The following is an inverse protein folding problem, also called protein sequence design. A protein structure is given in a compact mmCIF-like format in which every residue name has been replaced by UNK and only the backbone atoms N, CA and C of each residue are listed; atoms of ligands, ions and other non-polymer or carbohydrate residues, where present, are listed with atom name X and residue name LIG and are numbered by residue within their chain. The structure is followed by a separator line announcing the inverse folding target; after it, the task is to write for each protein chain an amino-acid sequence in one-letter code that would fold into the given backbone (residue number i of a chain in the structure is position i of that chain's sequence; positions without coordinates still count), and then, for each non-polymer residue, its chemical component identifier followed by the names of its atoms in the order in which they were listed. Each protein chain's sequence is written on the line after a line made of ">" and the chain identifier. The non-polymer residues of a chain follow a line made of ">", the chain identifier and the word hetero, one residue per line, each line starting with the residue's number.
data_IF_367992442404
#
_entry.id   IF_367992442404
#
_cell.length_a   1.000
_cell.length_b   1.000
_cell.length_c   1.000
_cell.angle_alpha   90.00
_cell.angle_beta   90.00
_cell.angle_gamma   90.00
#
_symmetry.space_group_name_H-M   'P 1'
#
loop_
_entity.id
_entity.type
_entity.pdbx_description
1 polymer ?
#
# COMPACT_ATOMS: atom_id res chain seq x y z
N UNK A 1 -16.37 0.53 -19.05
CA UNK A 1 -16.01 -0.76 -18.40
C UNK A 1 -16.26 -1.68 -18.83
N UNK A 2 -18.01 -1.95 -18.55
CA UNK A 2 -18.67 -3.70 -19.17
C UNK A 2 -17.78 -3.72 -19.98
N UNK A 3 -17.99 -2.75 -21.66
CA UNK A 3 -16.86 -3.57 -22.93
C UNK A 3 -15.57 -4.23 -22.57
N UNK A 4 -14.56 -3.26 -21.80
CA UNK A 4 -13.52 -3.84 -21.42
C UNK A 4 -13.28 -4.94 -20.58
N UNK A 5 -14.62 -5.34 -19.27
CA UNK A 5 -14.62 -6.30 -18.93
C UNK A 5 -15.08 -7.77 -19.50
N UNK A 6 -15.88 -7.40 -20.39
CA UNK A 6 -16.35 -8.60 -21.53
C UNK A 6 -14.88 -9.07 -22.39
N UNK A 7 -14.29 -7.96 -22.96
CA UNK A 7 -12.65 -8.43 -23.58
C UNK A 7 -12.34 -9.42 -22.63
N UNK A 8 -11.58 -8.99 -21.45
CA UNK A 8 -11.15 -9.39 -20.78
C UNK A 8 -11.22 -10.19 -20.53
N UNK A 9 -12.95 -11.08 -19.83
CA UNK A 9 -13.65 -12.01 -19.44
C UNK A 9 -13.22 -13.22 -20.96
N UNK A 10 -13.32 -12.63 -22.11
CA UNK A 10 -13.06 -13.51 -23.79
C UNK A 10 -11.58 -13.71 -23.86
N UNK A 11 -10.71 -12.58 -23.76
CA UNK A 11 -9.24 -13.05 -23.00
C UNK A 11 -8.90 -14.25 -22.63
N UNK A 12 -9.38 -13.97 -21.35
CA UNK A 12 -8.97 -14.95 -20.20
C UNK A 12 -9.70 -16.57 -20.86
N UNK A 13 -10.65 -16.79 -21.28
CA UNK A 13 -11.98 -17.86 -21.49
C UNK A 13 -10.82 -18.67 -22.89
N UNK A 14 -10.41 -17.96 -23.63
CA UNK A 14 -9.75 -18.57 -24.87
C UNK A 14 -7.73 -18.41 -25.13
N UNK A 15 -7.11 -17.98 -23.75
CA UNK A 15 -5.76 -17.99 -23.78
C UNK A 15 -5.52 -18.98 -23.10
N UNK A 16 -5.44 -20.01 -23.08
CA UNK A 16 -4.96 -21.19 -21.68
C UNK A 16 -3.19 -20.49 -21.30
N UNK A 17 -2.83 -19.54 -22.28
CA UNK A 17 -1.44 -19.22 -21.44
C UNK A 17 -1.87 -17.96 -20.49
N UNK A 18 -2.99 -17.23 -20.86
CA UNK A 18 -3.43 -16.02 -19.77
C UNK A 18 -3.00 -16.54 -18.28
N UNK A 19 -1.85 -15.56 -17.60
CA UNK A 19 -2.50 -16.09 -16.51
C UNK A 19 -3.12 -14.28 -15.23
N UNK A 20 -4.07 -14.83 -14.39
CA UNK A 20 -5.23 -13.86 -14.12
C UNK A 20 -4.77 -13.64 -12.76
N UNK A 21 -4.37 -12.68 -12.29
CA UNK A 21 -4.31 -12.41 -10.71
C UNK A 21 -4.91 -11.29 -10.14
N UNK A 22 -6.16 -11.44 -9.44
CA UNK A 22 -6.83 -10.49 -8.40
C UNK A 22 -6.16 -9.63 -7.57
N UNK A 23 -5.68 -8.27 -7.19
CA UNK A 23 -4.96 -7.45 -6.31
C UNK A 23 -5.90 -6.76 -6.00
N UNK A 24 -6.41 -6.88 -4.59
CA UNK A 24 -7.04 -5.74 -3.95
C UNK A 24 -5.96 -4.76 -3.21
N UNK A 25 -5.58 -3.34 -3.24
CA UNK A 25 -4.76 -2.59 -2.52
C UNK A 25 -5.20 -1.11 -2.60
N UNK A 26 -5.06 -0.23 -1.93
CA UNK A 26 -4.60 1.18 -2.02
C UNK A 26 -4.31 1.61 -3.08
N UNK A 27 -4.92 3.09 -3.78
CA UNK A 27 -4.84 3.27 -4.46
C UNK A 27 -3.41 3.70 -4.82
N UNK A 28 -2.38 3.83 -5.98
CA UNK A 28 -1.09 3.52 -5.94
C UNK A 28 -0.92 3.86 -7.61
N UNK A 29 -0.27 4.79 -8.08
CA UNK A 29 0.18 4.79 -9.63
C UNK A 29 1.04 4.10 -9.84
N UNK A 30 1.98 3.47 -8.98
CA UNK A 30 3.13 2.34 -9.23
C UNK A 30 2.05 1.08 -9.78
N UNK A 31 1.22 0.86 -9.18
CA UNK A 31 0.17 -0.59 -9.28
C UNK A 31 -0.52 -0.41 -10.66
N UNK A 32 -1.10 1.00 -11.08
CA UNK A 32 -1.59 1.37 -12.30
C UNK A 32 -0.56 1.21 -13.49
N UNK A 33 0.94 1.41 -12.85
CA UNK A 33 2.26 1.12 -14.08
C UNK A 33 2.89 -0.42 -13.93
N UNK A 34 2.88 -0.73 -12.85
CA UNK A 34 2.78 -2.04 -13.00
C UNK A 34 1.63 -3.55 -14.15
N UNK A 35 0.63 -2.36 -13.77
CA UNK A 35 -0.75 -3.63 -14.87
C UNK A 35 -0.42 -3.55 -16.29
N UNK A 36 0.10 -2.37 -16.74
CA UNK A 36 0.63 -1.84 -17.73
C UNK A 36 1.86 -2.38 -18.33
N UNK A 37 2.56 -3.10 -17.93
CA UNK A 37 4.00 -3.52 -17.35
C UNK A 37 3.70 -4.83 -17.72
N UNK A 38 2.84 -5.37 -17.09
CA UNK A 38 2.34 -6.74 -17.12
C UNK A 38 1.54 -7.57 -18.38
N UNK A 39 0.63 -6.54 -18.67
CA UNK A 39 0.08 -6.36 -20.12
C UNK A 39 1.15 -6.70 -21.16
N UNK A 40 2.54 -6.25 -21.45
CA UNK A 40 3.31 -5.96 -22.18
C UNK A 40 3.85 -7.35 -22.89
N UNK A 41 3.94 -8.09 -23.79
CA UNK A 41 4.35 -9.42 -24.65
C UNK A 41 5.42 -9.13 -24.40
N UNK A 42 5.98 -10.65 -23.92
CA UNK A 42 7.56 -10.72 -23.76
C UNK A 42 8.21 -11.28 -22.62
N UNK A 43 7.18 -10.72 -21.50
CA UNK A 43 7.70 -10.93 -19.61
C UNK A 43 6.76 -12.54 -19.89
N UNK A 44 7.20 -13.37 -19.25
CA UNK A 44 7.06 -14.67 -19.03
C UNK A 44 5.78 -15.56 -18.91
N UNK A 45 5.13 -15.23 -20.14
CA UNK A 45 3.60 -15.39 -20.81
C UNK A 45 2.26 -14.12 -20.03
N UNK A 46 1.89 -13.38 -20.92
CA UNK A 46 0.80 -12.76 -20.40
C UNK A 46 -0.27 -12.68 -18.94
N UNK A 47 0.52 -11.76 -18.31
CA UNK A 47 -0.20 -11.91 -17.08
C UNK A 47 -1.04 -10.65 -16.67
N UNK A 48 -2.31 -10.82 -16.42
CA UNK A 48 -3.36 -9.96 -16.73
C UNK A 48 -3.60 -10.03 -15.14
N UNK A 49 -3.09 -8.39 -14.03
CA UNK A 49 -3.79 -7.85 -13.35
C UNK A 49 -4.99 -7.28 -13.06
N UNK A 50 -5.93 -7.82 -12.63
CA UNK A 50 -7.13 -7.10 -12.07
C UNK A 50 -6.87 -6.49 -10.76
N UNK A 51 -6.69 -5.51 -10.98
CA UNK A 51 -6.37 -4.13 -9.36
C UNK A 51 -7.59 -3.94 -8.97
N UNK A 52 -8.19 -3.70 -8.44
CA UNK A 52 -9.27 -2.84 -7.41
C UNK A 52 -8.74 -2.67 -6.21
N UNK A 53 -9.09 -1.14 -6.45
CA UNK A 53 -8.54 -0.54 -5.02
C UNK A 53 -9.74 0.33 -4.02
N UNK A 54 -8.87 -0.30 -2.86
CA UNK A 54 -9.43 -0.14 -1.30
C UNK A 54 -8.74 0.61 -0.32
N UNK A 55 -9.01 0.60 1.29
CA UNK A 55 -8.35 0.51 1.67
C UNK A 55 -7.47 -0.79 2.24
N UNK A 56 -6.17 -0.68 2.58
CA UNK A 56 -5.28 -1.40 3.10
C UNK A 56 -5.94 -2.86 3.66
N UNK A 57 -7.30 -2.11 4.98
CA UNK A 57 -7.89 -3.06 5.94
C UNK A 57 -8.43 -4.16 5.12
N UNK A 58 -9.36 -3.02 4.29
CA UNK A 58 -10.09 -3.87 3.70
C UNK A 58 -9.88 -4.93 2.45
N UNK A 59 -8.21 -4.13 2.01
CA UNK A 59 -7.83 -5.67 1.03
C UNK A 59 -7.52 -6.93 1.86
N UNK A 60 -7.06 -6.65 2.76
CA UNK A 60 -6.20 -7.65 3.62
C UNK A 60 -7.22 -8.73 3.87
N UNK A 61 -8.85 -8.21 4.39
CA UNK A 61 -9.89 -8.94 4.58
C UNK A 61 -10.15 -9.43 3.53
N UNK A 62 -10.38 -9.13 2.30
CA UNK A 62 -10.44 -9.59 0.79
C UNK A 62 -9.70 -10.67 0.59
N UNK A 63 -8.45 -10.30 1.04
CA UNK A 63 -7.56 -12.07 1.02
C UNK A 63 -8.11 -12.98 1.83
N UNK A 64 -8.29 -12.74 2.74
CA UNK A 64 -8.66 -13.97 3.90
C UNK A 64 -10.05 -14.42 3.75
N UNK A 65 -11.01 -13.84 2.70
CA UNK A 65 -12.67 -14.15 2.25
C UNK A 65 -12.43 -14.70 1.10
N UNK A 66 -10.90 -15.01 0.44
CA UNK A 66 -10.62 -15.55 -0.74
C UNK A 66 -11.81 -14.48 -1.76
N UNK A 67 -11.66 -13.31 -2.19
CA UNK A 67 -12.42 -12.79 -2.92
C UNK A 67 -11.00 -11.77 -4.22
N UNK A 68 -9.71 -12.11 -3.54
CA UNK A 68 -8.64 -11.64 -4.62
C UNK A 68 -7.45 -12.39 -3.55
N UNK A 69 -6.58 -12.50 -4.75
CA UNK A 69 -4.93 -13.70 -4.78
C UNK A 69 -4.00 -12.65 -3.52
N UNK A 70 -4.25 -11.07 -4.14
CA UNK A 70 -3.09 -10.75 -3.30
C UNK A 70 -3.88 -9.42 -2.44
N UNK A 71 -3.51 -9.00 -1.82
CA UNK A 71 -3.60 -7.95 -1.01
C UNK A 71 -2.82 -7.28 -0.59
N UNK A 72 -2.27 -5.58 -0.98
CA UNK A 72 -1.36 -4.50 -1.15
C UNK A 72 -1.92 -3.48 0.45
N UNK A 73 -1.04 -3.78 1.09
CA UNK A 73 -0.70 -2.66 2.11
C UNK A 73 0.98 -2.54 2.45
N UNK A 74 0.31 -1.39 3.64
CA UNK A 74 2.04 -0.35 3.77
C UNK A 74 2.20 -0.51 5.35
N UNK A 75 3.02 -0.24 5.95
CA UNK A 75 3.70 -0.14 6.83
C UNK A 75 5.28 0.82 6.99
N UNK A 76 5.55 1.24 8.04
CA UNK A 76 6.57 2.26 8.21
C UNK A 76 7.88 1.10 8.09
N UNK A 77 9.21 1.53 7.72
CA UNK A 77 10.41 0.21 7.84
C UNK A 77 10.01 -0.64 9.12
N UNK A 78 10.35 0.15 10.30
CA UNK A 78 10.15 -0.89 11.40
C UNK A 78 9.13 -0.48 12.25
N UNK A 79 7.69 -1.42 11.93
CA UNK A 79 6.43 -0.71 12.71
C UNK A 79 6.30 -1.48 13.99
N UNK A 80 6.63 -0.62 14.64
CA UNK A 80 6.30 -0.74 16.25
C UNK A 80 5.00 -1.79 16.99
N UNK A 81 5.40 -2.76 17.55
CA UNK A 81 4.24 -3.56 18.05
C UNK A 81 2.98 -3.16 18.41
N UNK A 82 3.26 -1.84 19.25
CA UNK A 82 2.27 -0.71 19.97
C UNK A 82 1.94 0.05 18.46
N UNK A 83 1.98 0.12 17.49
CA UNK A 83 1.69 0.30 16.81
C UNK A 83 0.49 0.42 16.34
N UNK A 84 -0.80 1.55 15.86
CA UNK A 84 -1.84 1.71 14.91
C UNK A 84 -1.71 0.60 14.10
N UNK A 85 -1.01 0.44 12.76
CA UNK A 85 -0.37 -0.42 12.04
C UNK A 85 -0.55 -1.76 12.63
N UNK A 86 0.09 -2.39 13.94
CA UNK A 86 0.32 -3.52 14.57
C UNK A 86 -1.09 -3.77 14.62
N UNK A 87 -2.10 -2.75 15.60
CA UNK A 87 -3.20 -3.20 15.85
C UNK A 87 -4.01 -3.54 14.51
N UNK A 88 -4.22 -2.94 13.81
CA UNK A 88 -5.05 -2.68 12.74
C UNK A 88 -4.79 -4.22 11.70
N UNK A 89 -3.62 -4.30 11.65
CA UNK A 89 -3.30 -5.64 10.35
C UNK A 89 -2.55 -7.18 10.87
N UNK A 90 -2.24 -6.56 12.30
CA UNK A 90 -1.68 -8.35 13.11
C UNK A 90 -2.93 -9.55 13.52
N UNK A 91 -3.95 -8.31 13.64
CA UNK A 91 -5.27 -9.74 13.53
C UNK A 91 -6.13 -10.29 12.57
N UNK A 92 -5.47 -9.71 11.53
CA UNK A 92 -5.78 -10.17 9.97
C UNK A 92 -4.73 -10.82 9.33
N UNK A 93 -3.46 -10.49 9.63
CA UNK A 93 -2.49 -11.38 9.48
C UNK A 93 -2.09 -12.62 9.99
N UNK A 94 -1.51 -13.48 9.85
CA UNK A 94 -1.32 -15.08 10.29
C UNK A 94 0.37 -15.39 10.06
N UNK A 95 1.03 -15.72 11.12
CA UNK A 95 2.26 -16.39 10.37
C UNK A 95 2.11 -17.51 10.07
N UNK A 96 2.53 -18.29 9.19
CA UNK A 96 2.75 -19.73 8.57
C UNK A 96 0.97 -19.71 7.66
N UNK A 97 0.02 -18.71 7.55
CA UNK A 97 -1.03 -18.98 6.40
C UNK A 97 -0.33 -17.76 5.16
N UNK A 98 -0.11 -16.80 5.87
CA UNK A 98 0.36 -15.96 4.68
C UNK A 98 1.50 -15.76 4.75
N UNK A 99 1.81 -14.89 3.42
CA UNK A 99 3.61 -15.15 2.94
C UNK A 99 3.65 -13.22 2.45
N UNK A 100 4.39 -12.85 3.07
CA UNK A 100 4.70 -11.09 2.07
C UNK A 100 5.76 -11.23 1.35
N UNK A 101 4.87 -10.28 -0.01
CA UNK A 101 5.63 -10.00 -1.15
C UNK A 101 6.76 -8.57 -0.94
N UNK A 102 7.65 -8.40 -1.39
CA UNK A 102 8.47 -7.11 -1.43
C UNK A 102 7.66 -6.20 -2.84
N UNK A 103 7.21 -5.00 -2.47
CA UNK A 103 6.68 -4.12 -3.74
C UNK A 103 7.96 -3.05 -3.96
N UNK A 104 7.89 -1.78 -2.71
CA UNK A 104 8.22 -1.00 -3.15
C UNK A 104 8.70 -0.42 -1.85
N UNK A 105 9.78 0.51 -1.74
CA UNK A 105 9.81 1.63 -0.31
C UNK A 105 9.08 2.60 -1.17
N UNK A 106 8.52 3.53 -0.67
CA UNK A 106 8.02 4.90 -0.98
C UNK A 106 8.24 5.58 0.14
N UNK A 107 8.23 6.98 -0.20
CA UNK A 107 8.33 8.40 0.69
C UNK A 107 7.26 9.12 0.83
N UNK A 108 6.63 8.98 2.61
CA UNK A 108 5.04 9.41 2.28
C UNK A 108 5.52 11.14 3.05
N UNK A 109 4.81 11.87 2.55
CA UNK A 109 5.16 13.41 3.54
C UNK A 109 3.86 14.71 2.90
N UNK A 110 3.63 15.77 3.20
CA UNK A 110 3.49 16.94 2.83
C UNK A 110 3.02 16.98 1.81
N UNK A 111 1.78 17.14 1.02
CA UNK A 111 1.88 17.52 -0.12
C UNK A 111 1.11 19.14 -0.17
N UNK A 112 2.19 20.16 -0.29
CA UNK A 112 1.60 21.45 -0.17
C UNK A 112 1.93 22.28 -1.34
N UNK A 113 1.27 23.59 -1.37
CA UNK A 113 1.26 24.77 -2.61
C UNK A 113 2.95 24.78 -2.63
N UNK A 114 3.16 25.16 -4.09
CA UNK A 114 4.37 25.46 -4.84
C UNK A 114 4.62 26.70 -3.78
N UNK A 115 6.64 26.54 -3.43
CA UNK A 115 6.82 27.63 -2.56
C UNK A 115 6.74 27.36 -1.20
N UNK A 116 5.66 26.12 -0.63
CA UNK A 116 5.40 25.94 0.81
C UNK A 116 5.00 27.04 1.23
N UNK A 117 4.08 27.87 1.25
CA UNK A 117 3.61 29.35 1.71
C UNK A 117 3.59 29.32 3.60
N UNK A 118 3.37 28.53 3.73
CA UNK A 118 3.01 27.90 5.66
C UNK A 118 3.97 27.61 6.18
N UNK A 119 5.19 27.33 5.16
CA UNK A 119 6.69 26.98 5.99
C UNK A 119 6.27 25.85 6.42
N UNK A 120 5.90 24.88 5.92
CA UNK A 120 5.14 23.64 6.90
C UNK A 120 6.49 22.73 6.70
N UNK A 121 7.01 22.06 7.53
CA UNK A 121 8.08 20.80 7.56
C UNK A 121 7.48 19.71 8.60
N UNK A 122 6.79 19.84 9.53
CA UNK A 122 6.35 18.53 10.28
C UNK A 122 4.40 19.02 10.54
N UNK A 123 4.56 17.60 10.84
CA UNK A 123 3.27 17.80 11.45
C UNK A 123 2.46 18.38 12.87
N UNK A 124 3.28 18.79 13.53
CA UNK A 124 3.55 20.00 14.67
C UNK A 124 3.22 21.23 13.99
N UNK A 125 4.13 21.60 12.97
CA UNK A 125 3.91 22.68 12.38
C UNK A 125 2.83 22.54 11.35
N UNK A 126 1.44 21.96 11.25
CA UNK A 126 0.59 21.54 10.75
C UNK A 126 -0.17 22.08 12.08
N UNK A 127 -0.31 21.64 12.93
CA UNK A 127 -1.08 21.99 14.30
C UNK A 127 -0.95 23.39 14.27
N UNK A 128 0.09 23.70 14.85
CA UNK A 128 1.24 24.90 15.23
C UNK A 128 0.25 25.63 14.48
N UNK A 129 0.10 25.61 12.74
CA UNK A 129 -0.38 26.93 11.92
C UNK A 129 -1.91 26.84 11.77
N UNK A 130 -2.76 25.70 12.08
CA UNK A 130 -3.99 25.53 11.67
C UNK A 130 -3.93 25.12 10.44
N UNK A 131 -3.21 24.65 9.52
CA UNK A 131 -3.56 24.69 7.62
C UNK A 131 -4.18 23.81 7.98
N UNK A 132 -5.44 23.75 7.44
CA UNK A 132 -6.51 23.08 6.97
C UNK A 132 -5.89 21.63 5.97
N UNK A 133 -5.77 20.43 6.44
CA UNK A 133 -5.67 19.37 5.91
C UNK A 133 -6.62 18.48 5.47
N UNK A 134 -6.04 18.09 4.31
CA UNK A 134 -7.17 16.81 3.57
C UNK A 134 -6.38 15.13 3.78
N UNK A 135 -7.60 14.94 4.54
CA UNK A 135 -6.91 13.59 5.16
C UNK A 135 -7.34 12.34 4.00
N UNK A 136 -7.27 10.73 4.54
CA UNK A 136 -7.60 9.99 3.87
C UNK A 136 -8.54 9.20 4.32
N UNK A 137 -9.72 8.18 4.03
CA UNK A 137 -10.52 7.57 4.75
C UNK A 137 -10.16 6.41 5.56
N UNK A 138 -10.87 6.51 6.82
CA UNK A 138 -11.00 5.05 7.44
C UNK A 138 -10.68 4.01 7.00
N UNK A 139 -9.30 3.30 7.59
CA UNK A 139 -9.01 1.64 7.11
C UNK A 139 -7.91 2.21 5.83
N UNK A 140 -7.48 2.94 5.32
CA UNK A 140 -6.42 3.18 4.39
C UNK A 140 -5.07 3.13 5.16
N UNK A 141 -4.04 3.20 4.27
CA UNK A 141 -3.07 2.85 5.01
C UNK A 141 -2.38 4.40 5.23
N UNK A 142 -2.52 5.14 4.70
CA UNK A 142 -2.00 6.55 5.04
C UNK A 142 -2.75 7.25 5.79
N UNK A 143 -3.92 6.61 6.21
CA UNK A 143 -4.50 7.18 7.34
C UNK A 143 -3.86 6.37 9.00
N UNK A 144 -3.68 5.08 8.81
CA UNK A 144 -2.90 4.57 9.76
C UNK A 144 -1.64 4.49 9.79
N UNK A 145 -0.94 5.13 8.96
CA UNK A 145 0.32 5.88 8.96
C UNK A 145 0.11 7.29 9.56
N UNK A 146 -0.47 8.30 9.19
CA UNK A 146 -0.72 9.37 9.79
C UNK A 146 -1.14 9.41 11.31
N UNK A 147 -1.97 8.42 11.64
CA UNK A 147 -2.45 8.55 13.05
C UNK A 147 -0.86 7.96 14.10
N UNK A 148 -0.62 6.93 13.47
CA UNK A 148 0.97 6.36 14.16
C UNK A 148 2.10 8.03 14.22
N UNK A 149 2.17 8.57 13.17
CA UNK A 149 3.08 9.96 13.26
C UNK A 149 2.61 10.71 14.36
N UNK A 150 1.59 11.30 13.91
CA UNK A 150 0.94 12.15 15.20
C UNK A 150 0.72 11.53 16.23
N UNK A 151 0.93 10.46 16.33
CA UNK A 151 0.64 9.99 18.20
C UNK A 151 2.80 9.80 18.93
N UNK A 152 3.61 9.53 17.55
CA UNK A 152 4.85 9.36 17.74
C UNK A 152 5.16 10.94 18.51
N UNK A 153 5.00 12.36 17.40
CA UNK A 153 4.60 13.30 17.81
C UNK A 153 3.87 14.07 18.97
N UNK A 154 3.38 13.19 20.03
CA UNK A 154 2.29 13.78 21.05
C UNK A 154 1.12 14.46 20.76
N UNK A 155 0.72 14.03 19.41
CA UNK A 155 -0.23 14.68 18.62
C UNK A 155 -1.56 13.71 18.39
N UNK A 156 -2.81 14.07 18.13
CA UNK A 156 -4.16 13.62 17.59
C UNK A 156 -4.66 13.97 16.40
N UNK A 157 -5.97 13.82 15.85
CA UNK A 157 -6.58 13.98 15.37
C UNK A 157 -7.10 15.31 15.53
N UNK A 158 -7.77 15.25 16.31
CA UNK A 158 -8.22 16.73 17.01
C UNK A 158 -7.01 18.18 17.05
N UNK A 159 -5.65 18.38 16.98
CA UNK A 159 -4.99 19.02 16.53
C UNK A 159 -4.84 19.76 15.35
N UNK A 160 -5.57 18.89 14.57
CA UNK A 160 -5.44 18.84 13.29
C UNK A 160 -6.48 19.39 12.36
N UNK A 161 -6.90 20.57 11.71
CA UNK A 161 -7.86 21.56 11.02
C UNK A 161 -7.94 20.77 9.71
N UNK A 162 -9.49 20.46 10.24
CA UNK A 162 -9.88 19.31 8.64
C UNK A 162 -9.62 18.04 8.44
N UNK A 163 -9.09 17.10 10.16
CA UNK A 163 -8.61 16.38 10.26
C UNK A 163 -10.04 14.78 9.46
N UNK A 164 -11.13 15.58 9.46
CA UNK A 164 -12.35 14.30 9.12
C UNK A 164 -12.52 14.69 7.76
N UNK A 165 -11.48 15.36 7.31
CA UNK A 165 -11.99 15.90 5.30
C UNK A 165 -11.27 14.87 4.62
N UNK A 166 -12.00 13.28 4.34
CA UNK A 166 -11.20 12.48 3.71
C UNK A 166 -11.98 12.85 2.26
N UNK A 167 -10.58 12.41 1.50
CA UNK A 167 -9.92 12.09 -0.04
C UNK A 167 -9.69 11.02 -0.07
N UNK A 168 -10.42 10.66 -1.44
CA UNK A 168 -10.53 9.06 -1.95
C UNK A 168 -9.36 8.41 -2.24
N UNK A 169 -8.41 9.49 -2.86
CA UNK A 169 -6.91 9.30 -3.18
C UNK A 169 -5.94 9.87 -3.00
N UNK A 170 -4.80 9.69 -2.89
CA UNK A 170 -3.71 10.52 -3.08
C UNK A 170 -3.95 11.93 -4.02
N UNK A 171 -4.34 11.76 -5.53
CA UNK A 171 -4.84 12.19 -6.65
C UNK A 171 -5.86 13.15 -6.18
N UNK A 172 -6.54 12.84 -5.07
CA UNK A 172 -8.05 13.83 -4.36
C UNK A 172 -7.31 14.68 -3.21
N UNK A 173 -6.27 14.20 -2.90
CA UNK A 173 -5.48 15.10 -1.51
C UNK A 173 -5.05 16.29 -2.73
N UNK A 174 -4.05 15.82 -3.46
CA UNK A 174 -3.50 16.39 -4.13
C UNK A 174 -4.35 17.66 -4.64
N UNK A 175 -5.26 17.46 -5.41
CA UNK A 175 -6.00 18.22 -6.25
C UNK A 175 -7.02 19.14 -4.94
N UNK A 176 -7.31 18.78 -3.90
CA UNK A 176 -7.56 19.57 -2.69
C UNK A 176 -6.46 20.70 -2.49
N UNK A 177 -5.64 20.55 -2.34
CA UNK A 177 -4.21 21.74 -2.35
C UNK A 177 -3.99 22.38 -3.64
N UNK A 178 -4.16 22.05 -4.59
CA UNK A 178 -4.55 22.72 -6.27
C UNK A 178 -5.53 23.81 -6.03
N UNK A 179 -6.61 23.32 -5.56
CA UNK A 179 -7.80 24.13 -5.66
C UNK A 179 -8.29 25.05 -4.16
N UNK A 180 -6.92 24.77 -3.48
CA UNK A 180 -7.12 25.59 -2.25
C UNK A 180 -8.26 25.65 -1.06
N UNK A 181 -8.78 24.13 -1.35
CA UNK A 181 -9.76 23.82 -0.60
C UNK A 181 -9.13 23.43 0.50
N UNK A 182 -7.88 22.74 0.83
CA UNK A 182 -6.65 22.20 1.58
C UNK A 182 -5.60 23.00 1.59
N UNK A 183 -4.45 23.33 2.78
CA UNK A 183 -3.29 23.75 2.36
C UNK A 183 -2.32 23.09 2.29
N UNK A 184 -2.64 21.28 2.70
CA UNK A 184 -1.67 20.19 2.56
C UNK A 184 -2.78 19.19 3.43
N UNK A 185 -1.99 17.71 2.75
CA UNK A 185 -2.54 16.63 3.33
C UNK A 185 -1.31 15.32 3.60
N UNK A 186 -1.59 14.12 3.79
CA UNK A 186 -0.21 13.63 3.85
C UNK A 186 -0.84 12.77 2.59
N UNK A 187 0.36 12.39 1.60
CA UNK A 187 0.57 11.80 -0.13
C UNK A 187 2.21 11.13 -0.01
N UNK A 188 2.30 10.77 -1.39
CA UNK A 188 3.42 10.33 -2.52
C UNK A 188 3.87 11.72 -3.14
N UNK A 189 5.21 11.91 -2.97
CA UNK A 189 5.87 12.84 -3.89
C UNK A 189 5.77 12.85 -5.31
N UNK A 190 5.42 11.51 -6.20
CA UNK A 190 5.20 11.60 -7.71
C UNK A 190 3.37 12.24 -7.83
N UNK A 191 2.48 12.04 -6.56
CA UNK A 191 1.47 12.82 -6.72
C UNK A 191 1.22 14.23 -7.02
N UNK A 192 2.56 14.73 -5.64
CA UNK A 192 2.38 16.58 -5.68
C UNK A 192 3.43 16.68 -6.82
N UNK A 193 4.34 16.11 -7.27
CA UNK A 193 5.33 16.46 -8.56
C UNK A 193 4.15 16.43 -10.05
N UNK A 194 3.37 15.55 -10.09
CA UNK A 194 2.94 15.70 -11.39
C UNK A 194 1.87 16.62 -11.65
N UNK A 195 1.48 17.42 -9.87
CA UNK A 195 0.52 18.27 -10.33
C UNK A 195 1.26 20.10 -10.25
N UNK A 196 2.55 19.63 -10.06
CA UNK A 196 3.20 21.03 -10.14
C UNK A 196 3.51 22.04 -8.06
N UNK A 197 2.82 20.54 -7.34
CA UNK A 197 2.82 21.09 -6.13
C UNK A 197 4.51 20.59 -5.53
N UNK A 198 4.60 21.05 -4.26
CA UNK A 198 5.98 21.03 -3.82
C UNK A 198 5.59 19.77 -2.48
N UNK A 199 6.75 18.76 -1.75
CA UNK A 199 6.33 18.15 -1.30
C UNK A 199 7.45 18.25 -0.35
N UNK A 200 7.14 17.83 1.29
CA UNK A 200 7.73 17.87 2.50
C UNK A 200 7.67 16.23 2.96
N UNK A 201 9.11 15.67 2.80
CA UNK A 201 9.27 14.66 3.00
C UNK A 201 8.74 14.03 4.85
N UNK A 202 8.10 13.51 4.72
CA UNK A 202 8.01 12.87 6.37
C UNK A 202 9.00 11.88 7.30
N UNK A 203 8.37 10.78 5.85
CA UNK A 203 8.31 9.06 6.67
C UNK A 203 8.66 7.81 5.03
N UNK A 204 9.91 7.51 5.34
CA UNK A 204 9.88 6.22 4.04
C UNK A 204 8.95 5.43 4.96
N UNK A 205 8.33 4.59 3.85
CA UNK A 205 7.42 3.36 3.94
C UNK A 205 7.53 2.26 3.01
N UNK A 206 7.32 1.20 3.78
CA UNK A 206 7.03 -0.26 2.69
C UNK A 206 6.24 -0.79 2.46
N UNK A 207 6.00 -0.83 1.19
CA UNK A 207 4.65 -1.67 -0.08
C UNK A 207 4.94 -2.87 0.43
N UNK A 208 3.94 -3.50 0.82
CA UNK A 208 3.75 -4.89 1.12
C UNK A 208 2.71 -5.89 0.14
N UNK A 209 2.84 -6.82 -0.73
CA UNK A 209 1.90 -7.47 -1.19
C UNK A 209 1.64 -8.99 -0.42
N UNK A 210 0.74 -9.06 0.47
CA UNK A 210 0.19 -10.27 0.76
C UNK A 210 -0.40 -11.28 0.02
N UNK A 211 -0.03 -12.28 0.18
CA UNK A 211 -0.26 -13.44 -0.35
C UNK A 211 -0.82 -14.82 0.69
N UNK A 212 -2.18 -16.03 0.53
CA UNK A 212 -1.82 -17.19 1.42
C UNK A 212 -0.61 -17.89 0.75
N UNK A 213 0.07 -18.41 1.60
CA UNK A 213 0.63 -19.57 1.45
C UNK A 213 0.47 -20.57 0.58
N UNK A 214 -0.47 -20.75 0.44
CA UNK A 214 -1.40 -21.47 -1.26
C UNK A 214 -0.87 -21.47 -2.17
N UNK A 215 -1.13 -19.69 -2.46
CA UNK A 215 -1.14 -19.10 -3.89
C UNK A 215 0.51 -18.72 -4.00
N UNK A 216 1.54 -19.08 -3.62
CA UNK A 216 2.24 -18.61 -3.23
C UNK A 216 3.31 -18.93 -4.45
N UNK A 217 2.85 -20.06 -5.28
CA UNK A 217 3.81 -21.13 -5.72
C UNK A 217 2.43 -20.82 -7.16
N UNK A 218 1.33 -20.54 -7.04
CA UNK A 218 0.47 -20.40 -8.53
C UNK A 218 1.35 -19.61 -9.38
N UNK A 219 1.11 -19.91 -10.54
CA UNK A 219 1.55 -19.55 -11.80
C UNK A 219 1.67 -17.94 -12.04
N UNK A 220 0.35 -17.27 -11.60
CA UNK A 220 -0.24 -16.28 -11.90
C UNK A 220 0.82 -15.19 -11.02
N UNK A 221 0.98 -15.84 -10.03
CA UNK A 221 1.63 -15.35 -8.21
C UNK A 221 3.38 -15.40 -8.85
N UNK A 222 3.80 -16.39 -9.40
CA UNK A 222 5.25 -16.35 -9.62
C UNK A 222 5.58 -15.52 -10.93
N UNK A 223 4.59 -15.37 -11.98
CA UNK A 223 4.58 -14.36 -13.19
C UNK A 223 4.86 -13.27 -12.50
N UNK A 224 3.68 -12.65 -11.87
CA UNK A 224 4.23 -10.90 -11.02
C UNK A 224 5.60 -11.02 -10.28
N UNK A 225 5.75 -12.01 -9.15
CA UNK A 225 6.87 -11.72 -8.43
C UNK A 225 8.30 -11.69 -9.48
N UNK A 226 8.20 -12.65 -10.84
CA UNK A 226 9.33 -12.80 -11.63
C UNK A 226 9.03 -11.05 -12.51
N UNK A 227 8.25 -10.86 -12.48
CA UNK A 227 7.85 -9.38 -13.10
C UNK A 227 8.83 -7.90 -12.21
N UNK A 228 8.36 -8.46 -11.01
CA UNK A 228 8.78 -7.57 -9.73
C UNK A 228 10.72 -7.40 -10.11
N UNK A 229 10.97 -8.58 -10.25
CA UNK A 229 12.61 -8.42 -9.84
C UNK A 229 13.34 -8.28 -11.28
N UNK A 230 12.54 -7.96 -12.33
CA UNK A 230 13.15 -7.45 -13.50
C UNK A 230 13.73 -6.16 -13.91
N UNK A 231 14.62 -5.98 -14.42
CA UNK A 231 15.70 -4.31 -14.46
C UNK A 231 15.06 -3.53 -14.76
N UNK A 232 13.69 -3.97 -16.03
CA UNK A 232 13.12 -2.80 -16.58
C UNK A 232 11.72 -1.92 -15.54
N UNK A 233 11.21 -2.91 -14.71
CA UNK A 233 10.42 -2.82 -13.60
C UNK A 233 10.98 -2.15 -12.02
N UNK A 234 12.50 -2.26 -12.25
CA UNK A 234 13.10 -1.57 -11.11
C UNK A 234 13.85 -0.42 -11.42
N UNK A 235 13.98 -0.43 -12.97
CA UNK A 235 14.59 1.02 -13.16
C UNK A 235 13.37 1.76 -13.17
N UNK A 236 12.02 1.78 -13.61
CA UNK A 236 10.91 2.26 -13.55
C UNK A 236 10.31 2.68 -12.03
N UNK A 237 10.71 1.68 -11.13
CA UNK A 237 10.54 2.15 -9.71
C UNK A 237 11.48 3.47 -9.29
N UNK A 238 12.97 3.19 -9.70
CA UNK A 238 14.13 4.12 -9.59
C UNK A 238 13.63 5.33 -9.96
N UNK A 239 12.94 5.41 -11.21
CA UNK A 239 12.82 6.51 -11.51
C UNK A 239 11.71 7.51 -11.18
N UNK A 240 11.12 6.56 -10.47
CA UNK A 240 9.62 7.37 -9.55
C UNK A 240 10.09 8.30 -9.00
N UNK A 241 9.53 9.92 -8.06
CA UNK A 241 9.74 10.05 -7.41
C UNK A 241 8.96 9.73 -6.23
N UNK A 242 10.06 9.46 -5.26
CA UNK A 242 9.36 9.22 -3.58
C UNK A 242 9.38 7.91 -3.73
N UNK A 243 10.02 6.55 -4.91
CA UNK A 243 9.74 5.15 -4.77
C UNK A 243 11.31 4.74 -4.78
N UNK A 244 11.24 3.40 -4.80
CA UNK A 244 12.64 2.63 -4.40
C UNK A 244 12.46 1.47 -4.64
N UNK A 245 13.25 0.07 -5.22
CA UNK A 245 12.52 -1.03 -5.69
C UNK A 245 13.27 -2.05 -4.57
N UNK A 246 13.15 -1.29 -3.27
CA UNK A 246 13.75 -2.31 -2.15
C UNK A 246 12.79 -3.66 -1.83
N UNK A 247 13.59 -4.47 -2.08
CA UNK A 247 12.90 -6.33 -2.28
C UNK A 247 11.41 -6.69 -3.10
N UNK A 248 11.69 -5.89 -4.25
CA UNK A 248 10.48 -5.71 -5.19
C UNK A 248 10.76 -7.21 -5.58
N UNK A 249 9.99 -8.06 -5.47
CA UNK A 249 9.21 -9.66 -6.00
C UNK A 249 10.01 -10.63 -4.76
N UNK A 250 10.50 -9.96 -3.91
CA UNK A 250 11.00 -11.08 -2.74
C UNK A 250 9.88 -11.22 -1.88
N UNK A 251 9.83 -12.52 -1.85
CA UNK A 251 9.06 -12.98 -0.62
C UNK A 251 9.99 -13.09 0.96
N UNK A 252 9.43 -12.06 1.35
CA UNK A 252 10.00 -11.37 3.00
C UNK A 252 9.32 -12.01 4.01
N UNK A 253 10.23 -12.83 4.97
CA UNK A 253 9.82 -13.23 6.35
C UNK A 253 8.86 -12.26 7.18
N UNK A 254 7.92 -13.05 7.48
CA UNK A 254 6.71 -12.22 8.08
C UNK A 254 7.59 -11.69 9.33
N UNK A 255 8.56 -12.69 10.18
CA UNK A 255 9.30 -11.60 11.24
C UNK A 255 10.26 -10.66 11.43
N UNK A 256 10.57 -10.20 10.22
CA UNK A 256 11.98 -9.77 9.39
C UNK A 256 11.12 -7.99 9.01
N UNK A 257 9.87 -7.97 8.59
CA UNK A 257 9.28 -7.25 8.31
C UNK A 257 8.26 -6.53 9.18
N UNK A 258 7.75 -7.27 10.01
CA UNK A 258 6.27 -7.12 10.81
C UNK A 258 6.51 -7.74 12.05
N UNK A 259 7.33 -7.15 13.21
CA UNK A 259 8.01 -7.39 14.65
C UNK A 259 6.71 -7.54 15.67
N UNK A 260 5.80 -8.30 15.05
CA UNK A 260 4.66 -8.10 15.72
C UNK A 260 4.15 -9.42 17.22
N UNK A 261 4.99 -10.66 16.66
CA UNK A 261 4.94 -11.70 16.89
C UNK A 261 6.37 -12.24 17.81
N UNK A 262 6.37 -12.99 18.49
CA UNK A 262 6.45 -13.62 19.12
C UNK A 262 7.35 -15.39 18.85
N UNK A 263 7.90 -15.09 18.17
CA UNK A 263 8.33 -16.72 17.45
C UNK A 263 8.87 -17.23 18.27
N UNK A 264 10.00 -16.58 19.67
CA UNK A 264 10.97 -17.58 20.07
C UNK A 264 10.12 -18.66 21.29
N UNK A 265 8.72 -18.27 21.50
CA UNK A 265 7.87 -19.02 21.87
C UNK A 265 7.25 -20.40 21.76
N UNK A 266 7.75 -21.22 22.27
CA UNK A 266 7.17 -22.76 21.36
C UNK A 266 6.07 -22.63 21.51
N UNK A 267 5.09 -23.15 19.91
CA UNK A 267 3.44 -23.30 20.32
C UNK A 267 3.32 -24.79 21.41
N UNK A 268 2.17 -23.97 22.36
CA UNK A 268 1.89 -24.29 23.38
C UNK A 268 1.02 -25.89 22.52
N UNK A 269 0.85 -27.07 22.71
CA UNK A 269 0.50 -28.28 22.24
C UNK A 269 -0.88 -28.26 22.32
N UNK A 270 -2.04 -28.20 21.08
CA UNK A 270 -3.14 -27.77 21.24
C UNK A 270 -3.27 -29.59 22.18
N UNK A 271 -4.57 -28.91 22.97
CA UNK A 271 -4.98 -29.59 24.16
C UNK A 271 -6.10 -30.43 22.98
N UNK A 272 -5.70 -31.63 23.17
CA UNK A 272 -6.31 -32.73 22.33
C UNK A 272 -7.79 -32.95 23.20
N UNK A 273 -8.83 -32.08 22.67
CA UNK A 273 -10.08 -32.45 23.30
C UNK A 273 -10.28 -33.97 23.18
N UNK A 274 -10.41 -34.69 24.49
CA UNK A 274 -10.58 -36.22 24.42
C UNK A 274 -12.01 -35.57 24.19
N UNK A 275 -12.99 -36.39 23.35
CA UNK A 275 -14.43 -36.42 23.22
C UNK A 275 -14.88 -37.55 24.36
N UNK A 276 -16.10 -37.63 24.99
CA UNK A 276 -16.15 -38.84 26.25
C UNK A 276 -17.07 -40.13 25.38
#
# INVERSE_FOLDING_TARGET
>A
ALHADLERAFAVAFDDSAHVLTMYASHDDALASLRAHAATPGTSGALHLDIRFTGSVDAIRALNEGRCTLAGFHTLEQPAATSLAARTYKPLLQPGLHKIIGFARRTQGLIVAKGNPLGLQSLTDVARTGARFANRPLGSGTRVLLEDLLAQEGLTGQHIAGFERDETSHTAVAQAVVSGAADTGLGIEMVARARGLDFVPLVDERYHLACLKATLEQPATRALRELLLTRVWQDHLASSPGYSPMHSGQVLAMSNVLPWWDFTRPKRPSAHRKKP
#
